data_IF_382990880619
#
_entry.id   IF_382990880619
#
_cell.length_a   1.000
_cell.length_b   1.000
_cell.length_c   1.000
_cell.angle_alpha   90.00
_cell.angle_beta   90.00
_cell.angle_gamma   90.00
#
_symmetry.space_group_name_H-M   'P 1'
#
loop_
_entity.id
_entity.type
_entity.pdbx_description
1 polymer ?
#
# COMPACT_ATOMS: atom_id res chain seq x y z
N UNK A 1 -66.16 -1.43 -0.88
CA UNK A 1 -66.30 -1.49 -2.18
C UNK A 1 -65.42 -0.84 -3.34
N UNK A 2 -64.63 -1.36 -3.81
CA UNK A 2 -64.05 -0.73 -5.12
C UNK A 2 -63.52 0.18 -5.40
N UNK A 3 -62.06 0.77 -5.97
CA UNK A 3 -61.59 -0.36 -6.81
C UNK A 3 -60.03 -0.37 -7.07
N UNK A 4 -59.39 -1.16 -7.27
CA UNK A 4 -57.97 -1.34 -7.90
C UNK A 4 -58.04 -1.05 -9.70
N UNK A 5 -57.19 0.25 -9.33
CA UNK A 5 -57.35 1.15 -10.93
C UNK A 5 -55.69 0.91 -11.55
N UNK A 6 -55.08 -0.13 -11.97
CA UNK A 6 -53.36 -0.11 -12.61
C UNK A 6 -53.98 0.60 -13.99
N UNK A 7 -52.59 1.37 -14.11
CA UNK A 7 -52.73 2.20 -15.56
C UNK A 7 -50.97 2.63 -15.63
N UNK A 8 -50.16 1.73 -16.01
CA UNK A 8 -50.12 2.10 -17.56
C UNK A 8 -48.84 3.26 -17.99
N UNK A 9 -47.61 2.38 -18.18
CA UNK A 9 -46.78 2.39 -19.52
C UNK A 9 -46.17 4.30 -19.41
N UNK A 10 -45.50 4.56 -19.13
CA UNK A 10 -45.25 6.01 -20.14
C UNK A 10 -43.15 5.86 -20.11
N UNK A 11 -42.93 5.66 -21.27
CA UNK A 11 -42.02 5.23 -21.77
C UNK A 11 -41.54 7.12 -22.30
N UNK A 12 -40.61 7.86 -21.64
CA UNK A 12 -39.83 9.44 -22.03
C UNK A 12 -38.38 9.04 -21.80
N UNK A 13 -37.51 8.48 -21.96
CA UNK A 13 -36.40 8.89 -23.39
C UNK A 13 -35.67 10.11 -23.07
N UNK A 14 -35.20 10.20 -22.50
CA UNK A 14 -33.51 10.30 -23.11
C UNK A 14 -33.34 11.99 -22.87
N UNK A 15 -32.22 12.00 -21.56
CA UNK A 15 -30.58 13.17 -22.10
C UNK A 15 -29.97 13.15 -21.17
N UNK A 16 -29.25 12.04 -21.43
CA UNK A 16 -27.99 11.73 -21.17
C UNK A 16 -26.89 12.45 -22.10
N UNK A 17 -26.76 13.15 -20.84
CA UNK A 17 -25.49 14.43 -21.80
C UNK A 17 -23.78 13.37 -21.53
N UNK A 18 -23.72 13.02 -22.25
CA UNK A 18 -22.29 12.53 -22.90
C UNK A 18 -21.24 13.61 -22.46
N UNK A 19 -20.68 13.09 -20.92
CA UNK A 19 -19.67 13.91 -20.74
C UNK A 19 -18.34 12.95 -21.07
N UNK A 20 -18.08 13.02 -22.28
CA UNK A 20 -16.46 12.47 -23.07
C UNK A 20 -15.83 12.92 -22.71
N UNK A 21 -14.67 11.69 -21.64
CA UNK A 21 -12.69 11.48 -21.89
C UNK A 21 -12.49 12.85 -21.32
N UNK A 22 -11.65 12.98 -20.43
CA UNK A 22 -10.99 11.82 -19.47
C UNK A 22 -9.66 12.24 -19.79
N UNK A 23 -9.20 13.22 -18.49
CA UNK A 23 -8.05 13.80 -18.28
C UNK A 23 -7.34 12.56 -18.13
N UNK A 24 -6.64 11.78 -19.22
CA UNK A 24 -5.49 10.46 -18.40
C UNK A 24 -4.18 11.53 -17.98
N UNK A 25 -4.49 11.88 -16.66
CA UNK A 25 -3.81 12.09 -15.41
C UNK A 25 -2.82 10.97 -15.79
N UNK A 26 -1.60 10.16 -16.33
CA UNK A 26 -0.87 9.47 -16.30
C UNK A 26 -0.31 9.79 -14.69
N UNK A 27 -0.86 8.99 -13.89
CA UNK A 27 -0.73 8.65 -12.57
C UNK A 27 0.87 7.70 -12.79
N UNK A 28 2.24 8.34 -12.61
CA UNK A 28 3.11 6.86 -12.73
C UNK A 28 2.63 6.12 -11.95
N UNK A 29 2.22 4.59 -12.14
CA UNK A 29 1.69 3.82 -11.70
C UNK A 29 2.54 3.11 -10.25
N UNK A 30 2.71 4.13 -9.20
CA UNK A 30 3.51 3.70 -8.16
C UNK A 30 3.23 2.55 -7.56
N UNK A 31 3.90 1.89 -6.55
CA UNK A 31 3.56 0.86 -5.96
C UNK A 31 2.96 1.52 -4.25
N UNK A 32 1.87 0.60 -3.59
CA UNK A 32 1.20 0.99 -2.95
C UNK A 32 0.55 -0.11 -2.01
N UNK A 33 1.13 -0.24 -0.81
CA UNK A 33 0.37 -1.74 0.23
C UNK A 33 0.18 -0.94 1.53
N UNK A 34 -0.87 -1.58 1.95
CA UNK A 34 -1.35 -1.13 3.25
C UNK A 34 -2.06 -2.25 3.81
N UNK A 35 -1.87 -2.38 5.45
CA UNK A 35 -2.57 -3.25 6.42
C UNK A 35 -2.24 -2.46 7.92
N UNK A 36 -2.56 -3.85 8.97
CA UNK A 36 -2.45 -3.09 10.36
C UNK A 36 -1.56 -3.41 11.04
N UNK A 37 -0.52 -2.93 12.25
CA UNK A 37 0.19 -3.46 13.07
C UNK A 37 -0.51 -3.16 14.32
N UNK A 38 -1.33 -4.14 14.69
CA UNK A 38 -2.31 -3.93 15.76
C UNK A 38 -2.98 -2.66 16.10
N UNK A 39 -2.80 -2.11 16.70
CA UNK A 39 -3.79 -0.45 16.15
C UNK A 39 -3.29 0.39 15.60
N UNK A 40 -2.42 -0.18 15.07
CA UNK A 40 -1.84 1.00 14.53
C UNK A 40 -2.02 0.67 12.67
N UNK A 41 -2.66 1.54 11.55
CA UNK A 41 -2.31 1.47 10.50
C UNK A 41 -1.02 2.10 9.66
N UNK A 42 -0.71 0.86 8.97
CA UNK A 42 0.65 0.91 8.31
C UNK A 42 0.56 1.03 6.64
N UNK A 43 0.83 1.98 5.84
CA UNK A 43 0.96 2.01 4.86
C UNK A 43 2.55 2.07 4.18
N UNK A 44 2.70 1.32 3.15
CA UNK A 44 4.27 1.43 2.67
C UNK A 44 3.69 1.69 1.26
N UNK A 45 4.69 2.50 0.39
CA UNK A 45 4.96 2.81 -0.77
C UNK A 45 5.85 2.64 -1.58
N UNK A 46 6.09 3.30 -3.22
CA UNK A 46 7.29 3.48 -4.36
C UNK A 46 6.56 4.02 -4.76
N UNK A 47 7.53 5.18 -5.26
CA UNK A 47 6.74 6.23 -6.15
C UNK A 47 6.92 5.58 -8.13
N UNK A 48 7.58 4.89 -8.03
CA UNK A 48 7.54 3.88 -9.28
C UNK A 48 7.73 2.45 -8.50
N UNK A 49 6.86 1.30 -9.82
CA UNK A 49 6.91 0.01 -9.43
C UNK A 49 8.15 -0.70 -8.87
N UNK A 50 7.98 -1.57 -7.97
CA UNK A 50 9.11 -2.66 -7.38
C UNK A 50 9.86 -2.77 -8.66
N UNK A 51 10.91 -2.81 -8.52
CA UNK A 51 12.12 -3.21 -9.53
C UNK A 51 13.26 -4.01 -9.01
N UNK A 52 13.82 -4.87 -9.67
CA UNK A 52 15.23 -5.89 -9.18
C UNK A 52 15.75 -4.59 -9.37
N UNK A 53 17.04 -4.36 -8.15
CA UNK A 53 17.93 -2.86 -7.51
C UNK A 53 17.02 -2.32 -6.84
N UNK A 54 17.60 -1.05 -6.64
CA UNK A 54 17.45 0.25 -5.65
C UNK A 54 15.48 0.40 -5.86
N UNK A 55 15.32 0.57 -4.72
CA UNK A 55 13.57 0.77 -4.28
C UNK A 55 13.66 1.95 -3.61
N UNK A 56 13.08 3.11 -3.68
CA UNK A 56 12.56 3.50 -2.82
C UNK A 56 11.61 3.64 -1.97
N UNK A 57 11.30 3.40 -1.16
CA UNK A 57 10.32 3.00 0.09
C UNK A 57 10.17 3.84 0.85
N UNK A 58 8.82 4.41 1.24
CA UNK A 58 8.00 5.38 1.55
C UNK A 58 7.57 4.87 2.70
N UNK A 59 7.19 4.70 4.24
CA UNK A 59 6.25 4.42 5.17
C UNK A 59 5.28 5.16 6.23
N UNK A 60 4.45 5.54 5.98
CA UNK A 60 3.55 6.00 6.63
C UNK A 60 2.67 5.05 7.80
N UNK A 61 3.36 5.71 9.21
CA UNK A 61 2.09 5.10 10.54
C UNK A 61 1.61 5.82 10.92
N UNK A 62 0.21 5.52 11.25
CA UNK A 62 -1.13 5.90 11.52
C UNK A 62 -1.50 5.31 13.33
N UNK A 63 -2.28 5.97 13.87
CA UNK A 63 -3.04 5.40 15.25
C UNK A 63 -4.12 6.54 14.76
N UNK A 64 -5.12 5.55 14.77
CA UNK A 64 -6.59 6.35 14.96
C UNK A 64 -6.87 7.44 13.75
N UNK A 65 -5.98 7.30 12.72
CA UNK A 65 -6.19 8.44 11.99
C UNK A 65 -5.03 9.74 12.47
N UNK A 66 -4.16 9.81 13.58
CA UNK A 66 -3.33 10.02 13.68
C UNK A 66 -1.91 9.83 13.14
N UNK A 67 -1.00 10.96 12.46
CA UNK A 67 0.20 10.58 11.92
C UNK A 67 1.51 10.16 13.62
N UNK A 68 1.87 9.10 13.39
CA UNK A 68 3.27 8.23 14.03
C UNK A 68 3.97 9.05 14.30
N UNK A 69 4.69 10.12 14.17
CA UNK A 69 5.97 10.68 14.78
C UNK A 69 7.21 9.99 15.52
N UNK A 70 8.54 10.07 15.35
CA UNK A 70 9.35 9.74 16.62
C UNK A 70 8.84 8.44 16.72
N UNK A 71 8.64 7.10 16.20
CA UNK A 71 8.68 5.64 15.80
C UNK A 71 10.05 5.32 15.09
N UNK A 72 10.97 4.27 15.82
CA UNK A 72 11.74 3.55 14.70
C UNK A 72 11.09 2.90 13.58
N UNK A 73 11.36 2.82 13.31
CA UNK A 73 10.78 2.31 11.99
C UNK A 73 12.01 1.05 11.00
N UNK A 74 12.04 0.00 11.38
CA UNK A 74 12.70 -0.73 10.48
C UNK A 74 11.81 -1.88 9.28
N UNK A 75 12.36 -1.75 8.08
CA UNK A 75 11.78 -2.51 6.68
C UNK A 75 12.71 -3.50 6.80
N UNK A 76 12.39 -4.84 7.07
CA UNK A 76 12.67 -5.76 6.52
C UNK A 76 12.36 -6.46 5.75
N UNK A 77 12.76 -7.11 4.45
CA UNK A 77 12.85 -7.55 3.48
C UNK A 77 13.41 -9.03 3.04
N UNK A 78 12.64 -10.25 2.72
CA UNK A 78 13.51 -11.08 2.72
C UNK A 78 12.50 -12.16 2.30
N UNK A 79 13.56 -13.10 0.99
CA UNK A 79 13.25 -13.85 0.16
C UNK A 79 13.36 -15.74 1.00
N UNK A 80 12.33 -16.09 1.05
CA UNK A 80 12.70 -18.01 2.02
C UNK A 80 13.56 -18.37 0.61
N UNK A 81 14.08 -19.30 1.37
CA UNK A 81 15.03 -20.57 0.93
C UNK A 81 13.63 -21.15 -0.68
N UNK A 82 14.42 -21.47 -1.61
CA UNK A 82 14.13 -22.19 -2.38
C UNK A 82 14.71 -23.22 -3.40
N UNK A 83 14.29 -24.55 -3.99
CA UNK A 83 15.16 -25.43 -4.59
C UNK A 83 16.30 -24.47 -5.98
N UNK A 84 17.39 -24.36 -5.21
CA UNK A 84 18.39 -23.68 -5.98
C UNK A 84 18.92 -21.83 -5.86
N UNK A 85 18.29 -21.88 -4.94
CA UNK A 85 18.54 -20.22 -4.30
C UNK A 85 18.75 -20.22 -2.43
N UNK A 86 19.37 -19.69 -2.02
CA UNK A 86 19.52 -19.64 -0.52
C UNK A 86 18.57 -18.62 -0.40
N UNK A 87 18.52 -18.79 1.11
CA UNK A 87 17.80 -17.34 2.18
C UNK A 87 18.32 -15.81 1.78
N UNK A 88 17.85 -15.27 1.00
CA UNK A 88 18.04 -13.98 1.42
C UNK A 88 17.23 -12.68 2.16
N UNK A 89 18.14 -12.27 2.77
CA UNK A 89 17.53 -10.57 3.30
C UNK A 89 17.90 -9.11 3.59
N UNK A 90 17.35 -8.10 3.51
CA UNK A 90 17.58 -6.86 3.85
C UNK A 90 17.15 -6.48 4.75
N UNK A 91 17.55 -5.09 6.09
CA UNK A 91 17.23 -4.81 6.66
C UNK A 91 17.59 -3.19 6.88
N UNK A 92 16.71 -2.36 6.27
CA UNK A 92 16.84 -1.04 6.37
C UNK A 92 16.17 -0.33 7.66
N UNK A 93 16.89 0.69 8.29
CA UNK A 93 16.77 1.14 9.09
C UNK A 93 16.07 2.22 8.64
N UNK A 94 14.67 3.19 8.53
CA UNK A 94 13.92 4.10 7.79
C UNK A 94 14.06 5.59 8.66
N UNK A 95 14.74 6.73 7.86
CA UNK A 95 14.82 8.17 8.41
C UNK A 95 13.51 8.72 8.55
N UNK A 96 12.94 9.17 9.72
CA UNK A 96 11.43 10.12 9.37
C UNK A 96 12.06 11.50 8.67
N UNK A 97 11.11 11.63 8.07
CA UNK A 97 10.71 12.79 6.82
C UNK A 97 9.54 13.53 7.08
N UNK A 98 9.39 14.50 7.75
CA UNK A 98 7.91 14.57 7.99
C UNK A 98 6.87 14.08 8.32
N UNK A 99 5.68 13.48 7.83
CA UNK A 99 4.61 12.84 7.93
C UNK A 99 5.03 10.88 7.73
N UNK A 100 5.95 11.15 7.16
CA UNK A 100 6.38 9.44 6.79
C UNK A 100 8.16 9.43 7.19
N UNK A 101 8.34 7.90 6.87
CA UNK A 101 9.79 7.52 7.18
C UNK A 101 10.19 6.81 5.76
N UNK A 102 11.96 7.24 4.95
CA UNK A 102 11.86 7.09 4.15
C UNK A 102 13.49 5.86 4.00
N UNK A 103 13.62 5.20 3.14
CA UNK A 103 14.76 4.47 3.11
C UNK A 103 15.20 3.71 1.52
N UNK A 104 16.21 3.37 1.10
CA UNK A 104 16.06 2.82 -0.29
C UNK A 104 16.47 1.50 0.25
N UNK A 105 16.08 0.11 -0.32
CA UNK A 105 16.31 -1.03 -0.33
C UNK A 105 16.43 -1.10 -1.34
N UNK A 106 17.27 -2.69 -2.02
CA UNK A 106 17.93 -3.33 -2.44
C UNK A 106 17.40 -4.72 -2.96
N UNK A 107 15.87 -5.01 -4.27
CA UNK A 107 16.52 -6.44 -4.38
C UNK A 107 16.84 -6.94 -5.18
N UNK A 108 17.99 -7.56 -4.91
CA UNK A 108 19.08 -8.60 -5.63
C UNK A 108 18.39 -9.14 -6.62
N UNK A 109 17.24 -10.02 -6.50
CA UNK A 109 16.35 -10.65 -7.66
C UNK A 109 14.86 -10.80 -7.44
N UNK A 110 14.25 -10.66 -9.20
CA UNK A 110 12.84 -11.31 -9.01
C UNK A 110 12.32 -11.78 -8.12
N UNK A 111 11.35 -12.22 -7.78
CA UNK A 111 10.55 -13.43 -7.47
C UNK A 111 9.17 -12.33 -6.32
N UNK A 112 8.71 -13.50 -4.88
CA UNK A 112 7.97 -13.52 -4.07
C UNK A 112 9.15 -12.64 -2.77
N UNK A 113 9.00 -11.79 -2.34
CA UNK A 113 9.32 -11.27 -1.36
C UNK A 113 8.26 -10.95 0.15
N UNK A 114 9.23 -11.41 1.18
CA UNK A 114 8.31 -11.12 2.66
C UNK A 114 8.65 -9.66 3.14
N UNK A 115 7.63 -8.98 3.15
CA UNK A 115 7.59 -7.57 3.77
C UNK A 115 7.57 -7.73 5.29
N UNK A 116 8.58 -7.53 6.08
CA UNK A 116 8.05 -7.39 7.54
C UNK A 116 8.49 -5.76 8.10
N UNK A 117 7.62 -4.80 8.41
CA UNK A 117 7.55 -3.47 8.79
C UNK A 117 7.62 -3.75 10.35
N UNK A 118 8.74 -3.43 11.18
CA UNK A 118 8.60 -3.55 12.22
C UNK A 118 8.33 -1.85 13.27
N UNK A 119 8.03 -1.51 13.95
CA UNK A 119 7.47 -0.43 14.56
C UNK A 119 7.55 -0.46 15.76
N UNK A 120 8.83 0.58 16.58
CA UNK A 120 8.47 0.42 17.26
C UNK A 120 8.60 2.02 18.49
N UNK A 121 7.53 2.19 18.86
CA UNK A 121 7.52 3.74 19.74
C UNK A 121 6.87 3.54 21.45
N UNK A 122 7.51 4.38 21.86
CA UNK A 122 7.20 4.14 23.58
C UNK A 122 7.55 3.17 24.43
N UNK A 123 8.62 1.84 24.26
CA UNK A 123 8.78 0.82 24.57
C UNK A 123 7.80 -0.42 23.64
N UNK A 124 6.88 0.60 23.02
CA UNK A 124 6.12 -0.27 22.68
C UNK A 124 6.43 -0.99 20.85
N UNK A 125 6.63 -2.65 20.44
CA UNK A 125 6.71 -2.88 19.42
C UNK A 125 5.70 -3.28 18.73
N UNK A 126 5.16 -3.02 17.32
CA UNK A 126 4.13 -3.06 16.42
C UNK A 126 5.15 -4.15 15.40
N UNK A 127 4.21 -4.95 14.43
CA UNK A 127 4.74 -5.55 13.39
C UNK A 127 3.49 -5.80 12.73
N UNK A 128 4.01 -4.90 10.73
CA UNK A 128 3.25 -5.45 9.93
C UNK A 128 4.39 -6.50 9.20
N UNK A 129 3.05 -7.42 8.37
CA UNK A 129 3.76 -8.44 7.67
C UNK A 129 2.62 -8.05 6.13
N UNK A 130 3.69 -8.69 5.03
CA UNK A 130 3.25 -8.38 3.45
C UNK A 130 4.10 -9.13 2.86
N UNK A 131 3.39 -9.77 1.57
CA UNK A 131 4.47 -9.86 0.45
C UNK A 131 4.18 -9.28 -0.57
N UNK A 132 5.45 -9.04 -1.70
CA UNK A 132 5.58 -8.42 -2.59
C UNK A 132 5.99 -9.54 -4.26
N UNK A 133 5.73 -8.77 -5.41
CA UNK A 133 5.80 -9.88 -5.96
C UNK A 133 6.45 -8.82 -6.81
N UNK A 134 8.01 -9.15 -7.00
CA UNK A 134 8.77 -8.46 -8.23
C UNK A 134 8.92 -9.01 -9.60
#
# INVERSE_FOLDING_TARGET
MRNFLKIASILTLGLFFTACGGGDSSSSKGFTKSGKAGSLDVMYSSPKPLVVGNNNISVKVTDHGKVVKGAKVDFKISMPEMPGMPYMEEVKSLSANGDIYNGNINLSMGGTWQVKIFIEKDGKKYKYSSSVII
#
